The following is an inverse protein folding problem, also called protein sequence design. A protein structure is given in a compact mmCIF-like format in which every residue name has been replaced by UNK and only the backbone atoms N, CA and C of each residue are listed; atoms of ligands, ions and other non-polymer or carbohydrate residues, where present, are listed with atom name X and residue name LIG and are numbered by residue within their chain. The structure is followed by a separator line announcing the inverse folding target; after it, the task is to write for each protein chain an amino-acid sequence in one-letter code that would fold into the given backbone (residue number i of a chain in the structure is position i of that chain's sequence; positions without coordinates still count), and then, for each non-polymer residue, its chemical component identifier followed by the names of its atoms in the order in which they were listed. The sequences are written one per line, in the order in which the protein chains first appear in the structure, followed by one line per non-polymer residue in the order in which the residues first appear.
data_IF_469435549432
#
_entry.id   IF_469435549432
#
_cell.length_a   1.000
_cell.length_b   1.000
_cell.length_c   1.000
_cell.angle_alpha   90.00
_cell.angle_beta   90.00
_cell.angle_gamma   90.00
#
_symmetry.space_group_name_H-M   'P 1'
#
loop_
_entity.id
_entity.type
_entity.pdbx_description
1 polymer ?
#
# COMPACT_ATOMS: atom_id res chain seq x y z
N UNK A 1 12.28 -18.25 8.24
CA UNK A 1 11.64 -18.66 6.54
C UNK A 1 10.94 -17.62 6.18
N UNK A 2 11.20 -16.75 4.96
CA UNK A 2 10.59 -15.61 4.54
C UNK A 2 9.15 -15.71 4.10
N UNK A 3 8.15 -15.20 4.02
CA UNK A 3 7.03 -15.62 3.10
C UNK A 3 6.75 -14.29 2.27
N UNK A 4 6.09 -14.91 1.46
CA UNK A 4 5.59 -13.68 -0.08
C UNK A 4 4.22 -13.48 0.77
N UNK A 5 3.96 -12.26 0.18
CA UNK A 5 2.69 -11.68 0.85
C UNK A 5 2.06 -11.47 -0.49
N UNK A 6 1.10 -11.44 -1.07
CA UNK A 6 0.61 -10.97 -2.33
C UNK A 6 -0.33 -9.83 -1.98
N UNK A 7 -0.09 -8.66 -2.20
CA UNK A 7 -1.24 -7.25 -1.87
C UNK A 7 -1.61 -6.93 -3.30
N UNK A 8 -3.10 -6.98 -3.35
CA UNK A 8 -3.72 -6.78 -4.49
C UNK A 8 -4.29 -4.90 -4.68
N UNK A 9 -4.13 -4.29 -3.20
CA UNK A 9 -4.80 -3.36 -2.99
C UNK A 9 -4.09 -1.75 -3.35
N UNK A 10 -4.12 -1.12 -4.20
CA UNK A 10 -3.46 -0.52 -4.44
C UNK A 10 -3.22 1.08 -3.55
N UNK A 11 -4.58 1.48 -3.19
CA UNK A 11 -4.81 2.48 -2.33
C UNK A 11 -4.99 2.36 -0.57
N UNK A 12 -4.96 3.01 0.46
CA UNK A 12 -5.51 2.61 1.34
C UNK A 12 -6.63 3.25 1.89
N UNK A 13 -7.42 2.13 2.96
CA UNK A 13 -8.47 2.22 3.28
C UNK A 13 -9.17 2.99 4.00
N UNK A 14 -9.73 4.13 3.97
CA UNK A 14 -10.56 5.42 4.74
C UNK A 14 -11.35 4.91 5.84
N UNK A 15 -11.18 5.12 6.88
CA UNK A 15 -12.15 4.69 7.90
C UNK A 15 -12.40 5.83 8.19
N UNK A 16 -13.82 6.24 8.63
CA UNK A 16 -14.84 7.17 9.37
C UNK A 16 -15.22 6.87 10.73
N UNK A 17 -13.93 7.55 11.64
CA UNK A 17 -14.92 7.61 13.04
C UNK A 17 -15.59 8.54 13.61
N UNK A 18 -16.71 7.91 14.06
CA UNK A 18 -17.72 9.35 14.77
C UNK A 18 -16.70 10.73 15.57
N UNK A 19 -16.08 9.95 16.38
CA UNK A 19 -14.71 10.76 17.26
C UNK A 19 -13.86 11.40 16.10
N UNK A 20 -13.35 11.12 15.31
CA UNK A 20 -12.24 11.88 14.76
C UNK A 20 -12.30 12.86 14.06
N UNK A 21 -11.33 13.92 13.98
CA UNK A 21 -11.42 15.24 13.59
C UNK A 21 -11.39 14.98 12.21
N UNK A 22 -10.96 14.12 11.58
CA UNK A 22 -10.62 13.75 9.94
C UNK A 22 -10.34 12.02 9.81
N UNK A 23 -10.63 11.55 8.63
CA UNK A 23 -10.64 10.26 8.22
C UNK A 23 -9.32 9.42 8.76
N UNK A 24 -9.35 8.41 8.99
CA UNK A 24 -7.81 7.53 8.89
C UNK A 24 -7.50 7.04 8.41
N UNK A 25 -6.73 6.74 6.97
CA UNK A 25 -5.99 6.10 6.22
C UNK A 25 -5.48 4.90 6.76
N UNK A 26 -5.48 3.81 6.67
CA UNK A 26 -4.83 2.62 6.86
C UNK A 26 -4.42 2.17 5.66
N UNK A 27 -3.04 1.98 5.66
CA UNK A 27 -2.34 1.65 4.46
C UNK A 27 -2.78 0.13 3.97
N UNK A 28 -3.05 -0.07 2.81
CA UNK A 28 -3.64 -1.87 2.03
C UNK A 28 -2.54 -2.01 0.83
N UNK A 29 -1.13 -1.17 0.75
CA UNK A 29 -0.39 -1.30 -0.23
C UNK A 29 0.48 -1.93 -0.48
N UNK A 30 1.00 -2.53 1.28
CA UNK A 30 1.69 -2.98 1.26
C UNK A 30 3.52 -2.14 1.43
N UNK A 31 3.21 -0.48 1.14
CA UNK A 31 4.11 0.56 0.72
C UNK A 31 4.96 1.07 1.75
N UNK A 32 3.49 1.23 2.69
CA UNK A 32 3.98 2.52 3.43
C UNK A 32 5.40 2.15 4.47
N UNK A 33 5.61 3.24 5.01
CA UNK A 33 6.86 3.57 6.00
C UNK A 33 6.42 3.09 7.31
N UNK A 34 5.50 3.76 7.36
CA UNK A 34 4.92 4.23 8.35
C UNK A 34 3.44 3.44 8.98
N UNK A 35 3.57 2.28 8.41
CA UNK A 35 2.41 0.98 9.17
C UNK A 35 1.42 1.00 10.66
N UNK A 36 0.67 1.11 10.69
CA UNK A 36 -0.31 0.69 9.60
C UNK A 36 -1.21 1.68 9.07
N UNK A 37 -0.54 2.83 8.88
CA UNK A 37 -1.12 4.27 8.41
C UNK A 37 -0.74 4.54 7.20
N UNK A 38 -1.37 5.19 6.15
CA UNK A 38 -1.11 5.77 5.18
C UNK A 38 -0.05 6.86 5.15
N UNK A 39 1.28 6.59 4.56
CA UNK A 39 2.05 8.02 4.36
C UNK A 39 2.16 8.49 2.70
N UNK A 40 1.35 8.16 2.02
CA UNK A 40 1.65 8.40 0.16
C UNK A 40 2.26 7.32 -0.49
N UNK A 41 2.89 6.49 0.13
CA UNK A 41 3.93 5.85 -0.33
C UNK A 41 2.87 4.64 -1.34
N UNK A 42 1.71 4.76 -1.76
CA UNK A 42 1.04 3.93 -2.72
C UNK A 42 1.25 4.51 -3.29
N UNK A 43 1.35 5.63 -4.27
CA UNK A 43 1.75 6.54 -5.34
C UNK A 43 2.04 5.68 -5.90
N UNK A 44 3.37 4.96 -5.81
CA UNK A 44 4.22 4.27 -6.58
C UNK A 44 3.64 2.64 -7.15
N UNK A 45 2.29 2.31 -6.74
CA UNK A 45 1.76 1.43 -7.36
C UNK A 45 0.04 1.84 -8.04
N UNK A 46 0.43 3.21 -8.53
CA UNK A 46 -0.65 3.87 -9.16
C UNK A 46 -0.38 3.43 -10.66
N UNK A 47 0.73 3.14 -11.33
CA UNK A 47 0.96 3.00 -12.75
C UNK A 47 0.81 1.30 -13.03
N UNK A 48 0.56 0.89 -12.13
CA UNK A 48 0.36 -1.10 -11.81
C UNK A 48 -0.84 -1.39 -12.75
N UNK A 49 0.06 -2.08 -14.29
CA UNK A 49 -1.16 -3.05 -14.66
C UNK A 49 -1.82 -3.93 -14.21
N UNK A 50 -2.55 -4.24 -13.93
CA UNK A 50 -3.64 -5.63 -13.27
C UNK A 50 -3.48 -6.29 -13.72
N UNK A 51 -2.78 -6.88 -14.46
CA UNK A 51 -2.19 -7.85 -15.05
C UNK A 51 -0.42 -8.24 -14.76
N UNK A 52 -0.11 -7.27 -14.29
CA UNK A 52 1.60 -7.57 -13.58
C UNK A 52 1.61 -7.38 -12.69
N UNK A 53 2.93 -8.60 -12.36
CA UNK A 53 3.28 -8.64 -10.92
C UNK A 53 4.76 -7.74 -10.75
N UNK A 54 4.07 -7.05 -9.70
CA UNK A 54 5.56 -5.78 -9.33
C UNK A 54 5.92 -6.15 -8.27
N UNK A 55 7.46 -6.22 -7.72
CA UNK A 55 7.88 -7.20 -6.48
C UNK A 55 8.73 -5.63 -5.88
N UNK A 56 8.56 -5.21 -4.96
CA UNK A 56 9.37 -4.17 -3.99
C UNK A 56 10.67 -4.92 -3.09
N UNK A 57 11.68 -4.92 -3.40
CA UNK A 57 12.29 -4.52 -2.07
C UNK A 57 13.50 -3.72 -1.98
N UNK A 58 12.86 -3.18 -0.64
CA UNK A 58 13.80 -1.74 -0.15
C UNK A 58 12.86 -0.78 -1.05
N UNK A 59 14.08 0.32 -1.73
CA UNK A 59 13.29 1.22 -2.61
C UNK A 59 13.34 1.12 -4.15
N UNK A 60 13.85 -0.38 -4.15
CA UNK A 60 13.43 -0.87 -5.91
C UNK A 60 11.92 -1.67 -6.03
N UNK A 61 12.09 -1.28 -7.67
CA UNK A 61 10.67 -1.94 -7.85
C UNK A 61 11.03 -2.90 -9.20
N UNK A 62 10.48 -3.92 -9.88
CA UNK A 62 11.16 -4.85 -10.85
C UNK A 62 9.15 -5.25 -11.20
N UNK A 63 9.02 -5.21 -12.34
CA UNK A 63 7.75 -5.89 -12.46
C UNK A 63 8.26 -7.20 -13.54
N UNK A 64 8.06 -8.53 -12.98
CA UNK A 64 7.94 -9.97 -13.32
C UNK A 64 7.24 -9.85 -14.70
#
# INVERSE_FOLDING_TARGET
MPRLVKHEKKLPVTIEEKDAKFPIYVCACGLSKNFPFCDGSHDHAKDESDSGIYVYDGDKRVKL
#
